data_IF_842797167217
#
_entry.id   IF_842797167217
#
_cell.length_a   1.000
_cell.length_b   1.000
_cell.length_c   1.000
_cell.angle_alpha   90.00
_cell.angle_beta   90.00
_cell.angle_gamma   90.00
#
_symmetry.space_group_name_H-M   'P 1'
#
loop_
_entity.id
_entity.type
_entity.pdbx_description
1 polymer ?
#
# COMPACT_ATOMS: atom_id res chain seq x y z
N UNK A 1 13.96 68.79 -28.25
CA UNK A 1 13.74 67.78 -26.83
C UNK A 1 12.63 67.26 -26.82
N UNK A 2 13.04 65.88 -27.17
CA UNK A 2 11.41 64.91 -26.94
C UNK A 2 12.16 63.88 -26.16
N UNK A 3 11.31 63.31 -24.74
CA UNK A 3 11.34 61.87 -24.49
C UNK A 3 12.42 61.86 -23.80
N UNK A 4 12.83 62.39 -22.33
CA UNK A 4 13.60 61.15 -21.01
C UNK A 4 11.82 60.69 -20.33
N UNK A 5 11.05 60.98 -21.08
CA UNK A 5 9.10 60.39 -20.07
C UNK A 5 9.55 59.04 -19.98
N UNK A 6 9.27 58.70 -21.28
CA UNK A 6 8.98 57.40 -21.95
C UNK A 6 10.07 56.61 -21.12
N UNK A 7 10.96 56.50 -21.21
CA UNK A 7 11.78 55.39 -20.18
C UNK A 7 11.74 55.72 -18.69
N UNK A 8 10.91 56.16 -18.10
CA UNK A 8 11.19 55.94 -16.97
C UNK A 8 9.92 55.10 -16.97
N UNK A 9 8.71 54.57 -17.56
CA UNK A 9 7.72 54.32 -17.51
C UNK A 9 7.74 52.61 -18.30
N UNK A 10 8.67 52.81 -19.23
CA UNK A 10 9.06 51.45 -18.77
C UNK A 10 10.05 50.57 -18.49
N UNK A 11 10.63 51.36 -17.59
CA UNK A 11 11.43 50.92 -16.19
C UNK A 11 10.23 50.24 -15.30
N UNK A 12 9.30 51.08 -14.93
CA UNK A 12 8.76 50.31 -14.18
C UNK A 12 7.65 49.14 -14.58
N UNK A 13 6.98 49.49 -16.03
CA UNK A 13 6.46 48.18 -16.95
C UNK A 13 7.65 46.81 -16.83
N UNK A 14 8.83 47.32 -16.85
CA UNK A 14 10.16 45.93 -16.33
C UNK A 14 9.67 45.56 -15.49
N UNK A 15 9.71 46.50 -14.28
CA UNK A 15 9.76 46.05 -12.43
C UNK A 15 8.66 45.14 -12.26
N UNK A 16 7.32 45.52 -12.56
CA UNK A 16 6.24 44.79 -12.51
C UNK A 16 5.93 43.28 -12.81
N UNK A 17 6.58 43.45 -14.07
CA UNK A 17 6.90 42.15 -14.81
C UNK A 17 7.41 40.70 -13.52
N UNK A 18 9.22 41.57 -13.49
CA UNK A 18 10.00 40.77 -12.67
C UNK A 18 9.25 40.70 -11.58
N UNK A 19 9.01 41.66 -11.11
CA UNK A 19 8.14 41.01 -9.36
C UNK A 19 7.10 40.21 -9.37
N UNK A 20 5.71 40.22 -10.53
CA UNK A 20 5.23 39.33 -10.40
C UNK A 20 5.52 37.71 -10.90
N UNK A 21 6.75 37.91 -12.24
CA UNK A 21 7.07 36.41 -12.59
C UNK A 21 7.83 35.64 -10.81
N UNK A 22 8.61 36.54 -10.13
CA UNK A 22 8.70 36.42 -9.10
C UNK A 22 7.69 35.35 -7.94
N UNK A 23 6.59 36.29 -7.84
CA UNK A 23 5.47 35.80 -6.90
C UNK A 23 5.18 34.63 -7.69
N UNK A 24 4.99 34.28 -9.18
CA UNK A 24 4.41 33.35 -10.00
C UNK A 24 5.43 32.18 -9.39
N UNK A 25 6.76 32.29 -9.43
CA UNK A 25 7.60 31.09 -9.31
C UNK A 25 7.42 30.77 -7.62
N UNK A 26 7.22 31.79 -6.61
CA UNK A 26 7.55 31.06 -5.13
C UNK A 26 5.69 30.82 -5.62
N UNK A 27 4.90 31.09 -6.07
CA UNK A 27 3.83 30.76 -5.51
C UNK A 27 3.66 28.85 -6.04
N UNK A 28 4.78 28.34 -7.39
CA UNK A 28 5.06 27.28 -7.69
C UNK A 28 5.04 26.10 -7.57
N UNK A 29 6.27 27.04 -6.63
CA UNK A 29 7.41 26.37 -5.61
C UNK A 29 6.49 25.88 -4.21
N UNK A 30 5.74 27.13 -4.09
CA UNK A 30 5.32 26.40 -2.12
C UNK A 30 3.69 25.25 -2.31
N UNK A 31 3.04 25.60 -4.11
CA UNK A 31 2.13 24.78 -3.93
C UNK A 31 2.92 23.24 -3.88
N UNK A 32 4.17 23.31 -4.49
CA UNK A 32 4.17 21.60 -4.68
C UNK A 32 4.75 21.12 -3.24
N UNK A 33 5.17 22.32 -1.89
CA UNK A 33 4.70 22.02 -0.91
C UNK A 33 3.22 21.73 0.01
N UNK A 34 2.79 22.21 -1.12
CA UNK A 34 1.00 22.16 -0.30
C UNK A 34 1.21 20.30 0.21
N UNK A 35 1.62 20.36 1.55
CA UNK A 35 1.06 19.60 2.59
C UNK A 35 1.52 17.97 1.90
N UNK A 36 2.78 17.09 1.71
CA UNK A 36 2.58 16.04 1.99
C UNK A 36 2.04 15.50 3.23
N UNK A 37 0.88 15.41 2.89
CA UNK A 37 -0.41 14.88 3.74
C UNK A 37 -0.04 14.53 5.33
N UNK A 38 0.84 14.69 5.93
CA UNK A 38 1.27 15.00 7.22
C UNK A 38 0.08 14.48 7.99
N UNK A 39 -0.94 14.64 8.16
CA UNK A 39 -2.01 14.11 9.09
C UNK A 39 -2.48 12.54 8.91
N UNK A 40 -1.32 12.13 7.91
CA UNK A 40 -0.92 10.23 7.02
C UNK A 40 -0.14 10.14 8.19
N UNK A 41 1.14 11.04 8.43
CA UNK A 41 2.22 10.72 9.45
C UNK A 41 2.01 11.13 11.18
N UNK A 42 0.51 12.26 11.34
CA UNK A 42 0.25 12.39 12.11
C UNK A 42 -1.06 11.43 12.47
N UNK A 43 -1.62 10.45 11.97
CA UNK A 43 -2.71 9.77 11.86
C UNK A 43 -2.65 8.76 13.03
N UNK A 44 -3.03 8.69 14.21
CA UNK A 44 -2.70 8.43 15.31
C UNK A 44 -2.14 6.08 14.94
N UNK A 45 -1.40 5.73 16.07
CA UNK A 45 -1.23 4.61 15.42
C UNK A 45 -1.80 3.14 15.01
N UNK A 46 -2.97 3.68 15.53
CA UNK A 46 -4.34 2.88 15.81
C UNK A 46 -5.30 2.86 14.25
N UNK A 47 -4.83 3.94 13.82
CA UNK A 47 -5.06 4.01 12.16
C UNK A 47 -3.85 3.13 11.11
N UNK A 48 -2.87 3.44 11.66
CA UNK A 48 -1.74 2.32 11.15
C UNK A 48 -1.92 0.99 11.76
N UNK A 49 -2.16 0.74 12.65
CA UNK A 49 -2.66 -0.40 12.86
C UNK A 49 -3.62 -1.03 11.71
N UNK A 50 -4.93 -0.83 12.05
CA UNK A 50 -5.99 -0.89 11.48
C UNK A 50 -5.80 -1.22 10.09
N UNK A 51 -4.98 0.01 8.98
CA UNK A 51 -4.73 -0.44 7.86
C UNK A 51 -3.81 -1.77 7.70
N UNK A 52 -2.90 -1.70 8.50
CA UNK A 52 -1.68 -2.78 8.34
C UNK A 52 -2.40 -3.97 8.39
N UNK A 53 -2.98 -4.22 9.50
CA UNK A 53 -4.29 -5.20 9.65
C UNK A 53 -4.61 -5.90 8.20
N UNK A 54 -5.89 -4.75 7.68
CA UNK A 54 -6.74 -5.17 6.72
C UNK A 54 -5.54 -5.68 5.89
N UNK A 55 -4.20 -4.69 5.15
CA UNK A 55 -3.40 -5.39 4.11
C UNK A 55 -3.06 -6.68 4.26
N UNK A 56 -2.25 -7.35 5.73
CA UNK A 56 -1.89 -8.04 5.77
C UNK A 56 -3.42 -9.81 6.14
N UNK A 57 -4.24 -9.14 6.00
CA UNK A 57 -5.48 -10.28 5.73
C UNK A 57 -5.59 -10.43 4.73
N UNK A 58 -6.06 -9.09 3.80
CA UNK A 58 -6.15 -9.40 2.12
C UNK A 58 -5.25 -10.28 1.40
N UNK A 59 -3.80 -10.14 1.95
CA UNK A 59 -2.05 -10.79 1.94
C UNK A 59 -2.36 -12.23 1.88
N UNK A 60 -3.27 -12.27 3.28
CA UNK A 60 -3.62 -13.73 3.67
C UNK A 60 -4.50 -14.45 3.04
N UNK A 61 -5.76 -14.36 3.00
CA UNK A 61 -6.57 -14.81 1.75
C UNK A 61 -5.86 -14.53 0.60
N UNK A 62 -5.22 -14.14 -0.34
CA UNK A 62 -4.46 -14.39 -1.57
C UNK A 62 -3.27 -15.21 -1.13
N UNK A 63 -2.73 -15.59 -0.54
CA UNK A 63 -1.67 -16.66 -0.14
C UNK A 63 -2.20 -17.88 -0.08
N UNK A 64 -3.76 -18.05 0.66
CA UNK A 64 -4.95 -19.23 1.03
C UNK A 64 -5.55 -19.97 0.17
N UNK A 65 -5.65 -21.04 -0.08
CA UNK A 65 -6.88 -21.69 -1.26
C UNK A 65 -7.72 -22.18 -0.31
N UNK A 66 -8.89 -22.76 -1.12
CA UNK A 66 -10.29 -22.56 -0.34
C UNK A 66 -10.51 -23.54 0.64
N UNK A 67 -9.28 -24.73 0.37
CA UNK A 67 -9.46 -25.65 1.53
C UNK A 67 -8.70 -25.53 2.81
N UNK A 68 -7.71 -24.31 2.95
CA UNK A 68 -6.82 -23.94 4.67
C UNK A 68 -7.10 -22.42 4.54
N UNK A 69 -8.03 -21.41 3.78
CA UNK A 69 -8.16 -20.85 4.10
C UNK A 69 -8.51 -19.87 5.90
N UNK A 70 -9.75 -21.06 5.74
CA UNK A 70 -10.24 -21.31 7.44
C UNK A 70 -9.47 -21.14 8.17
N UNK A 71 -8.64 -22.32 8.33
CA UNK A 71 -7.42 -22.54 9.26
C UNK A 71 -6.04 -21.02 9.50
N UNK A 72 -6.06 -20.59 8.07
CA UNK A 72 -4.54 -19.69 8.10
C UNK A 72 -5.14 -17.88 8.51
N UNK A 73 -6.89 -17.58 8.08
CA UNK A 73 -7.22 -17.15 8.58
C UNK A 73 -7.83 -17.15 9.99
N UNK A 74 -7.63 -18.34 10.72
CA UNK A 74 -8.18 -18.15 12.44
C UNK A 74 -6.86 -17.73 12.75
N UNK A 75 -5.47 -18.86 12.91
CA UNK A 75 -4.43 -18.03 12.78
C UNK A 75 -3.83 -16.80 12.79
N UNK A 76 -4.89 -15.93 12.04
CA UNK A 76 -4.11 -14.90 11.51
C UNK A 76 -4.87 -13.98 12.63
N UNK A 77 -6.12 -14.26 12.55
CA UNK A 77 -6.79 -13.41 13.79
C UNK A 77 -5.78 -13.49 15.27
N UNK A 78 -5.93 -14.93 15.34
CA UNK A 78 -5.35 -15.05 17.33
C UNK A 78 -4.01 -14.23 16.99
N UNK A 79 -2.78 -14.23 15.58
CA UNK A 79 -1.77 -14.08 16.45
C UNK A 79 -1.96 -12.41 16.18
N UNK A 80 -2.71 -11.62 15.08
CA UNK A 80 -2.89 -10.16 15.36
C UNK A 80 -3.48 -9.96 16.46
N UNK A 81 -4.52 -10.49 16.70
CA UNK A 81 -5.55 -10.25 18.79
C UNK A 81 -4.55 -10.21 19.29
N UNK A 82 -3.32 -10.60 19.44
CA UNK A 82 -2.71 -11.37 20.71
C UNK A 82 -1.36 -9.58 20.58
N UNK A 83 -1.00 -9.78 19.19
CA UNK A 83 0.00 -8.07 19.12
C UNK A 83 -0.42 -7.06 19.33
N UNK A 84 -1.89 -6.68 19.03
CA UNK A 84 -2.81 -5.44 19.33
C UNK A 84 -3.38 -5.65 20.82
N UNK A 85 -3.62 -6.35 21.05
CA UNK A 85 -4.05 -6.58 22.80
C UNK A 85 -2.63 -6.48 23.67
N UNK A 86 -0.94 -6.75 23.27
CA UNK A 86 -0.09 -6.71 24.10
C UNK A 86 0.14 -5.01 23.98
N UNK A 87 -0.56 -4.07 23.01
CA UNK A 87 -0.58 -2.81 23.18
C UNK A 87 -1.78 -1.98 23.79
N UNK A 88 -2.46 -2.72 24.41
CA UNK A 88 -3.70 -2.09 25.34
C UNK A 88 -4.74 -1.86 24.03
N UNK A 89 -4.55 -2.45 23.26
CA UNK A 89 -5.92 -2.56 22.01
C UNK A 89 -6.77 -3.40 22.01
N UNK A 90 -8.14 -3.67 21.57
CA UNK A 90 -8.69 -4.51 22.03
C UNK A 90 -9.00 -4.85 20.16
N UNK A 91 -8.63 -5.51 19.47
CA UNK A 91 -9.23 -6.26 18.06
C UNK A 91 -10.35 -7.06 18.16
N UNK A 92 -11.54 -6.35 17.26
CA UNK A 92 -12.78 -7.80 17.18
C UNK A 92 -12.88 -8.13 15.59
N UNK A 93 -12.13 -8.85 15.12
CA UNK A 93 -11.86 -9.53 13.83
C UNK A 93 -13.18 -10.75 13.84
N UNK A 94 -14.10 -10.72 12.40
CA UNK A 94 -14.55 -11.63 11.97
C UNK A 94 -14.74 -11.65 10.45
N UNK A 95 -14.74 -12.73 10.16
CA UNK A 95 -14.70 -13.32 8.25
C UNK A 95 -15.70 -14.04 8.36
N UNK A 96 -16.25 -14.03 6.92
CA UNK A 96 -16.87 -15.65 6.24
C UNK A 96 -16.65 -15.33 4.79
N UNK A 97 -16.72 -16.54 4.67
CA UNK A 97 -16.17 -17.30 3.34
C UNK A 97 -17.29 -17.96 2.33
N UNK A 98 -17.27 -17.27 1.59
CA UNK A 98 -18.34 -17.55 0.44
C UNK A 98 -17.88 -18.53 -0.76
N UNK A 99 -18.10 -19.66 -0.35
CA UNK A 99 -17.32 -20.83 -1.47
C UNK A 99 -17.87 -20.56 -2.70
N UNK A 100 -19.33 -20.48 -3.31
CA UNK A 100 -19.97 -20.17 -4.29
C UNK A 100 -19.04 -19.29 -5.33
N UNK A 101 -18.95 -18.23 -4.01
CA UNK A 101 -18.28 -16.63 -4.66
C UNK A 101 -17.00 -16.63 -4.98
N UNK A 102 -16.33 -17.33 -4.15
CA UNK A 102 -14.22 -17.49 -3.87
C UNK A 102 -14.53 -16.23 -3.31
N UNK A 103 -15.17 -15.76 -2.12
CA UNK A 103 -15.14 -14.37 -1.90
C UNK A 103 -14.94 -14.22 -0.36
N UNK A 104 -13.53 -13.86 0.92
CA UNK A 104 -13.71 -13.82 1.73
C UNK A 104 -14.11 -12.35 2.48
N UNK A 105 -15.61 -12.32 2.95
CA UNK A 105 -15.69 -10.78 3.62
C UNK A 105 -15.13 -10.92 4.64
N UNK A 106 -14.11 -9.54 5.54
CA UNK A 106 -13.52 -9.82 6.34
C UNK A 106 -14.51 -8.22 7.14
N UNK A 107 -14.30 -8.45 8.35
CA UNK A 107 -14.88 -7.28 9.53
C UNK A 107 -13.80 -6.95 10.56
N UNK A 108 -13.43 -6.03 10.90
CA UNK A 108 -12.09 -5.53 11.48
C UNK A 108 -12.79 -4.54 12.18
N UNK A 109 -12.66 -4.34 13.72
CA UNK A 109 -12.81 -3.44 14.41
C UNK A 109 -11.66 -2.69 15.44
N UNK A 110 -11.30 -1.69 15.18
CA UNK A 110 -10.25 -1.95 16.84
C UNK A 110 -10.78 -0.89 17.40
N UNK A 111 -10.98 -1.14 18.75
CA UNK A 111 -11.08 -0.09 19.93
C UNK A 111 -10.48 -0.39 20.58
N UNK A 112 -9.93 1.45 21.00
CA UNK A 112 -9.36 1.87 21.86
C UNK A 112 -10.56 2.82 23.31
N UNK A 113 -9.03 3.43 23.97
CA UNK A 113 -9.82 4.12 25.28
C UNK A 113 -10.36 5.62 24.33
N UNK A 114 -9.79 6.19 23.23
CA UNK A 114 -10.41 7.25 22.24
C UNK A 114 -11.06 7.08 20.96
N UNK A 115 -11.39 6.09 20.59
CA UNK A 115 -12.31 5.93 19.52
C UNK A 115 -12.22 4.17 19.01
N UNK A 116 -13.28 4.12 18.21
CA UNK A 116 -13.70 2.34 17.65
C UNK A 116 -13.39 2.80 16.11
N UNK A 117 -11.94 2.48 15.38
CA UNK A 117 -12.16 2.46 14.01
C UNK A 117 -12.64 0.68 13.39
N UNK A 118 -13.57 0.82 12.66
CA UNK A 118 -14.32 0.10 11.86
C UNK A 118 -13.57 0.01 10.34
N UNK A 119 -13.40 -1.19 9.85
CA UNK A 119 -13.03 -1.51 8.51
C UNK A 119 -13.67 -2.65 7.75
N UNK A 120 -14.29 -2.69 6.62
CA UNK A 120 -15.07 -3.57 6.03
C UNK A 120 -14.65 -3.68 5.14
N UNK A 121 -14.49 -5.19 4.22
CA UNK A 121 -13.64 -5.40 3.15
C UNK A 121 -13.84 -6.68 2.83
N UNK A 122 -13.68 -6.61 1.27
CA UNK A 122 -14.30 -8.58 0.38
C UNK A 122 -12.68 -8.34 -0.57
N UNK A 123 -12.50 -9.40 -0.23
CA UNK A 123 -11.09 -10.32 -1.16
C UNK A 123 -11.15 -11.39 -2.32
N UNK A 124 -10.83 -11.42 -3.17
CA UNK A 124 -11.28 -12.89 -4.09
C UNK A 124 -10.24 -14.03 -3.14
N UNK A 125 -10.53 -15.15 -3.09
CA UNK A 125 -9.61 -16.18 -3.00
C UNK A 125 -9.52 -16.86 -4.44
N UNK A 126 -8.09 -16.85 -4.29
CA UNK A 126 -7.39 -16.83 -5.81
C UNK A 126 -7.71 -18.55 -6.48
N UNK A 127 -7.72 -18.71 -7.46
CA UNK A 127 -7.69 -20.67 -7.58
C UNK A 127 -6.44 -21.10 -8.31
N UNK A 128 -6.60 -22.29 -7.31
CA UNK A 128 -5.17 -23.07 -7.44
C UNK A 128 -4.48 -23.30 -8.92
N UNK A 129 -5.48 -23.66 -9.95
CA UNK A 129 -4.68 -24.12 -11.18
C UNK A 129 -4.43 -23.05 -12.47
N UNK A 130 -4.59 -21.82 -11.92
CA UNK A 130 -4.13 -20.65 -12.96
C UNK A 130 -3.69 -18.91 -12.30
N UNK A 131 -3.30 -19.13 -11.42
CA UNK A 131 -2.54 -18.19 -10.76
C UNK A 131 -1.44 -17.62 -11.51
N UNK A 132 -0.59 -16.74 -12.11
CA UNK A 132 0.61 -16.54 -13.05
C UNK A 132 1.29 -15.87 -11.56
N UNK A 133 2.76 -15.87 -11.64
CA UNK A 133 3.05 -15.05 -10.60
C UNK A 133 3.40 -13.51 -11.49
N UNK A 134 2.99 -13.46 -12.47
CA UNK A 134 3.03 -12.02 -12.87
C UNK A 134 1.79 -11.15 -12.34
N UNK A 135 0.58 -11.73 -12.37
CA UNK A 135 -0.56 -11.49 -11.05
C UNK A 135 -0.50 -11.43 -10.32
N UNK A 136 0.13 -12.14 -9.50
CA UNK A 136 0.16 -11.91 -8.38
C UNK A 136 0.98 -10.77 -7.77
N UNK A 137 2.14 -10.52 -8.36
CA UNK A 137 3.35 -9.62 -8.45
C UNK A 137 2.77 -7.84 -8.26
N UNK A 138 1.36 -7.81 -9.87
CA UNK A 138 1.15 -6.95 -10.08
C UNK A 138 -0.33 -6.33 -8.88
N UNK A 139 -0.75 -7.54 -8.20
CA UNK A 139 -1.91 -6.97 -7.04
C UNK A 139 -0.96 -6.82 -5.89
N UNK A 140 0.25 -6.84 -5.94
CA UNK A 140 1.08 -6.73 -4.49
C UNK A 140 1.62 -4.59 -5.44
N UNK A 141 1.48 -4.41 -6.46
CA UNK A 141 1.80 -3.32 -6.35
C UNK A 141 3.73 -3.19 -7.23
N UNK A 142 3.60 -4.58 -7.99
CA UNK A 142 5.05 -4.72 -8.59
C UNK A 142 4.59 -4.69 -9.64
N UNK A 143 5.79 -4.58 -10.94
CA UNK A 143 5.67 -4.82 -12.47
C UNK A 143 5.36 -6.00 -13.54
N UNK A 144 6.11 -7.26 -12.78
CA UNK A 144 6.26 -8.42 -13.25
C UNK A 144 6.72 -9.62 -12.10
N UNK A 145 6.55 -10.79 -12.34
CA UNK A 145 6.63 -11.94 -11.55
C UNK A 145 7.56 -13.34 -12.20
N UNK A 146 8.30 -13.60 -11.61
CA UNK A 146 9.20 -14.27 -12.42
C UNK A 146 9.51 -15.98 -11.91
N UNK A 147 9.39 -16.92 -12.34
CA UNK A 147 9.56 -18.39 -11.49
C UNK A 147 10.67 -18.68 -11.59
N UNK A 148 11.03 -19.18 -10.33
CA UNK A 148 12.43 -19.37 -9.93
C UNK A 148 12.29 -20.88 -9.06
N UNK A 149 12.89 -21.92 -10.24
CA UNK A 149 12.98 -23.23 -9.99
C UNK A 149 13.48 -24.29 -8.76
N UNK A 150 14.75 -23.18 -8.06
CA UNK A 150 15.66 -24.01 -6.94
C UNK A 150 15.23 -23.17 -6.09
N UNK A 151 15.74 -24.22 -5.17
CA UNK A 151 14.99 -23.69 -3.29
C UNK A 151 16.22 -22.92 -2.74
N UNK A 152 17.66 -22.94 -3.04
CA UNK A 152 18.45 -22.74 -2.68
C UNK A 152 18.88 -21.29 -3.55
N UNK A 153 18.31 -20.81 -4.99
CA UNK A 153 18.37 -19.23 -5.25
C UNK A 153 17.93 -18.94 -4.19
N UNK A 154 18.34 -17.74 -3.82
CA UNK A 154 18.02 -16.08 -3.08
C UNK A 154 17.38 -16.08 -4.71
N UNK A 155 16.52 -15.01 -4.34
CA UNK A 155 16.22 -13.94 -5.86
C UNK A 155 17.43 -13.02 -5.66
N UNK A 156 18.41 -13.36 -6.71
CA UNK A 156 19.72 -13.06 -7.35
C UNK A 156 19.67 -11.83 -8.33
N UNK A 157 19.30 -10.49 -7.45
CA UNK A 157 19.56 -9.64 -7.95
C UNK A 157 20.04 -9.67 -9.44
N UNK A 158 19.29 -9.01 -10.37
CA UNK A 158 19.79 -8.63 -11.73
C UNK A 158 19.39 -6.78 -11.50
N UNK A 159 19.69 -5.65 -10.81
CA UNK A 159 19.83 -4.54 -10.42
C UNK A 159 18.77 -4.25 -9.23
N UNK A 160 19.37 -3.30 -8.21
CA UNK A 160 18.25 -2.23 -7.69
C UNK A 160 16.77 -2.17 -7.64
N UNK A 161 16.23 -2.62 -6.65
CA UNK A 161 15.32 -2.60 -5.57
C UNK A 161 15.08 -3.74 -4.72
N UNK A 162 14.48 -3.53 -3.54
CA UNK A 162 14.66 -5.04 -2.52
C UNK A 162 13.26 -5.21 -1.88
N UNK A 163 12.41 -6.14 -1.68
CA UNK A 163 11.97 -6.90 -0.18
C UNK A 163 11.04 -8.31 -0.51
N UNK A 164 11.97 -8.91 0.95
CA UNK A 164 11.58 -10.69 1.17
C UNK A 164 10.05 -10.67 1.49
N UNK A 165 9.59 -11.31 1.29
CA UNK A 165 8.26 -12.20 1.93
C UNK A 165 7.25 -13.16 1.05
N UNK A 166 7.48 -14.58 1.08
CA UNK A 166 6.12 -15.43 0.98
C UNK A 166 6.11 -15.80 -0.77
N UNK A 167 5.07 -17.44 -0.92
CA UNK A 167 5.58 -18.36 -1.68
C UNK A 167 4.32 -18.48 -2.61
N UNK A 168 4.43 -19.39 -3.32
CA UNK A 168 3.06 -19.91 -4.55
C UNK A 168 3.21 -19.19 -5.76
N UNK A 169 3.39 -19.87 -7.47
CA UNK A 169 3.40 -21.17 -7.98
C UNK A 169 4.36 -21.39 -9.11
N UNK A 170 4.81 -22.53 -9.42
CA UNK A 170 5.41 -22.67 -10.04
C UNK A 170 5.31 -23.88 -10.87
N UNK A 171 5.29 -24.13 -12.28
CA UNK A 171 4.96 -25.90 -11.99
C UNK A 171 5.86 -27.26 -12.01
N UNK A 172 7.10 -26.96 -11.13
CA UNK A 172 7.52 -27.82 -10.60
C UNK A 172 7.49 -27.83 -8.71
N UNK A 173 7.45 -28.84 -7.96
CA UNK A 173 7.37 -29.42 -6.77
C UNK A 173 8.08 -28.64 -5.72
N UNK A 174 8.57 -27.37 -6.09
CA UNK A 174 9.04 -26.48 -4.64
C UNK A 174 9.63 -25.19 -5.45
N UNK A 175 8.80 -24.01 -6.06
CA UNK A 175 9.51 -22.75 -6.20
C UNK A 175 8.67 -21.42 -6.05
N UNK A 176 9.41 -20.68 -6.25
CA UNK A 176 9.56 -19.34 -5.25
C UNK A 176 9.07 -18.72 -6.61
N UNK A 177 7.87 -17.71 -6.37
CA UNK A 177 8.21 -16.09 -7.28
C UNK A 177 8.60 -15.29 -6.84
N UNK A 178 9.42 -14.38 -7.72
CA UNK A 178 10.30 -13.27 -7.46
C UNK A 178 9.40 -11.93 -8.18
N UNK A 179 9.22 -11.35 -7.75
CA UNK A 179 8.50 -9.71 -7.99
C UNK A 179 9.25 -8.87 -8.39
N UNK A 180 9.21 -8.27 -9.18
CA UNK A 180 10.20 -7.39 -9.70
C UNK A 180 9.58 -6.01 -9.98
N UNK A 181 10.00 -4.52 -9.90
CA UNK A 181 9.41 -3.22 -9.57
C UNK A 181 9.41 -2.62 -10.84
#
# INVERSE_FOLDING_TARGET
>A
MRSLSNRKAQFFILTAVIVIGVFFTLSKYINRYSLIDTSRAAQGSEIFIIDNVKEKAMKTVHISNMTNINERLAIFKETVQDVVSGRGYILDFSYTINAPLRIAIMNISLISDRYTLKSDFQTPIPDDENYDCDDFCVDLGYTTGDCVSDPYIECVNFGDEYRPEANYHCESSDPRCCCSS
#
